data_IF_883390896284
#
_entry.id   IF_883390896284
#
_cell.length_a   1.000
_cell.length_b   1.000
_cell.length_c   1.000
_cell.angle_alpha   90.00
_cell.angle_beta   90.00
_cell.angle_gamma   90.00
#
_symmetry.space_group_name_H-M   'P 1'
#
loop_
_entity.id
_entity.type
_entity.pdbx_description
1 polymer ?
#
# COMPACT_ATOMS: atom_id res chain seq x y z
N UNK A 1 -40.41 -31.57 35.83
CA UNK A 1 -39.77 -31.02 34.57
C UNK A 1 -38.75 -31.82 33.99
N UNK A 2 -38.99 -33.19 33.18
CA UNK A 2 -38.03 -34.10 32.84
C UNK A 2 -37.21 -33.59 31.95
N UNK A 3 -35.96 -33.16 32.46
CA UNK A 3 -34.72 -32.76 31.51
C UNK A 3 -34.69 -34.02 30.29
N UNK A 4 -35.58 -34.28 29.24
CA UNK A 4 -35.22 -34.94 28.46
C UNK A 4 -34.10 -35.10 27.77
N UNK A 5 -33.33 -36.38 27.82
CA UNK A 5 -31.75 -36.01 26.67
C UNK A 5 -32.19 -34.97 25.52
N UNK A 6 -33.41 -34.90 24.92
CA UNK A 6 -33.24 -34.39 23.99
C UNK A 6 -33.26 -32.72 23.96
N UNK A 7 -33.54 -32.39 25.06
CA UNK A 7 -33.49 -31.01 25.63
C UNK A 7 -32.27 -30.90 25.72
N UNK A 8 -31.70 -31.51 26.37
CA UNK A 8 -29.76 -31.53 26.38
C UNK A 8 -29.15 -30.81 25.54
N UNK A 9 -29.42 -32.33 24.48
CA UNK A 9 -28.94 -32.04 22.90
C UNK A 9 -29.23 -30.85 22.01
N UNK A 10 -30.87 -30.31 22.43
CA UNK A 10 -30.90 -28.91 21.52
C UNK A 10 -30.10 -27.80 22.39
N UNK A 11 -29.61 -27.84 23.78
CA UNK A 11 -28.42 -26.81 24.29
C UNK A 11 -27.55 -27.16 23.73
N UNK A 12 -26.95 -28.27 23.54
CA UNK A 12 -25.27 -28.29 23.06
C UNK A 12 -25.77 -27.98 21.46
N UNK A 13 -26.53 -28.15 21.08
CA UNK A 13 -26.53 -27.63 19.43
C UNK A 13 -26.21 -26.47 18.96
N UNK A 14 -27.11 -25.93 19.67
CA UNK A 14 -27.64 -24.28 19.79
C UNK A 14 -26.19 -23.50 20.70
N UNK A 15 -25.36 -23.73 21.20
CA UNK A 15 -24.13 -23.39 21.64
C UNK A 15 -22.82 -24.17 20.96
N UNK A 16 -23.23 -24.96 20.28
CA UNK A 16 -22.63 -25.10 19.17
C UNK A 16 -22.15 -24.48 18.04
N UNK A 17 -23.61 -24.34 17.36
CA UNK A 17 -23.45 -23.02 16.32
C UNK A 17 -23.10 -21.56 16.30
N UNK A 18 -23.74 -21.35 18.11
CA UNK A 18 -23.24 -20.25 18.37
C UNK A 18 -21.87 -19.45 19.02
N UNK A 19 -21.29 -20.26 19.07
CA UNK A 19 -20.12 -20.68 19.21
C UNK A 19 -18.82 -20.57 17.95
N UNK A 20 -20.03 -21.14 16.51
CA UNK A 20 -19.43 -20.73 15.09
C UNK A 20 -19.22 -20.02 14.78
N UNK A 21 -20.39 -18.93 14.98
CA UNK A 21 -21.01 -17.84 14.85
C UNK A 21 -20.04 -16.58 15.40
N UNK A 22 -19.67 -16.77 16.51
CA UNK A 22 -18.75 -15.93 17.56
C UNK A 22 -17.48 -16.31 16.36
N UNK A 23 -16.70 -17.01 16.93
CA UNK A 23 -15.44 -17.77 15.63
C UNK A 23 -15.68 -16.94 14.14
N UNK A 24 -16.39 -17.27 13.50
CA UNK A 24 -16.49 -16.63 12.30
C UNK A 24 -16.79 -15.16 12.20
N UNK A 25 -17.11 -14.61 13.11
CA UNK A 25 -17.02 -13.14 13.27
C UNK A 25 -15.94 -12.38 14.13
N UNK A 26 -15.17 -13.29 15.24
CA UNK A 26 -13.89 -13.17 15.67
C UNK A 26 -12.58 -12.93 14.53
N UNK A 27 -12.80 -14.22 13.71
CA UNK A 27 -11.77 -14.15 12.26
C UNK A 27 -11.74 -13.07 11.32
N UNK A 28 -12.91 -12.54 11.56
CA UNK A 28 -12.86 -10.83 10.22
C UNK A 28 -12.57 -9.56 11.06
N UNK A 29 -13.08 -9.78 12.42
CA UNK A 29 -12.30 -8.30 13.30
C UNK A 29 -11.05 -8.20 12.85
N UNK A 30 -10.41 -9.17 12.78
CA UNK A 30 -8.92 -8.39 12.45
C UNK A 30 -8.93 -7.56 10.93
N UNK A 31 -9.81 -8.11 10.29
CA UNK A 31 -9.50 -7.30 8.67
C UNK A 31 -10.16 -5.98 8.71
N UNK A 32 -11.15 -5.76 9.64
CA UNK A 32 -11.38 -4.38 9.68
C UNK A 32 -10.19 -3.39 10.27
N UNK A 33 -9.52 -3.72 10.89
CA UNK A 33 -8.28 -3.28 12.00
C UNK A 33 -7.44 -3.18 11.01
N UNK A 34 -6.91 -3.48 9.80
CA UNK A 34 -6.05 -2.99 8.58
C UNK A 34 -6.56 -1.99 7.79
N UNK A 35 -5.36 -0.71 8.42
CA UNK A 35 -5.53 0.36 7.66
C UNK A 35 -4.42 0.31 6.50
N UNK A 36 -5.35 0.47 5.38
CA UNK A 36 -3.96 0.70 3.96
C UNK A 36 -3.36 1.98 3.65
N UNK A 37 -2.42 2.92 3.99
CA UNK A 37 -2.62 3.56 3.38
C UNK A 37 -0.68 4.11 3.41
N UNK A 38 -0.62 5.58 2.38
CA UNK A 38 0.67 5.62 2.84
C UNK A 38 0.70 7.09 2.39
N UNK A 39 1.50 7.82 2.66
CA UNK A 39 1.82 8.95 1.95
C UNK A 39 3.68 9.07 1.27
N UNK A 40 3.35 10.25 0.55
CA UNK A 40 4.68 10.59 -0.21
C UNK A 40 4.73 11.89 0.33
N UNK A 41 5.69 12.24 0.44
CA UNK A 41 6.56 13.56 0.45
C UNK A 41 7.63 13.84 0.16
N UNK A 42 8.45 15.14 -0.29
CA UNK A 42 9.74 15.88 -0.71
C UNK A 42 9.71 14.47 -1.91
N UNK A 43 9.21 14.67 -2.78
CA UNK A 43 9.03 14.11 -4.04
C UNK A 43 9.64 15.13 -4.83
N UNK A 44 10.77 14.27 -5.54
CA UNK A 44 11.97 15.48 -6.52
C UNK A 44 11.86 14.84 -7.64
N UNK A 45 12.48 15.44 -8.58
CA UNK A 45 12.63 14.76 -10.04
C UNK A 45 13.68 15.67 -10.99
N UNK A 46 14.64 15.10 -10.90
CA UNK A 46 15.80 15.50 -11.75
C UNK A 46 16.20 14.74 -13.31
N UNK A 47 16.36 15.64 -14.05
CA UNK A 47 16.62 15.23 -15.48
C UNK A 47 18.23 15.42 -16.29
N UNK A 48 18.14 14.40 -16.62
CA UNK A 48 20.41 14.49 -17.04
C UNK A 48 20.10 14.04 -18.68
N UNK A 49 18.87 14.37 -19.11
CA UNK A 49 18.61 14.34 -20.49
C UNK A 49 18.37 13.07 -21.42
N UNK A 50 18.80 11.76 -20.88
CA UNK A 50 18.38 11.04 -21.03
C UNK A 50 17.53 10.03 -19.64
N UNK A 51 17.81 10.18 -18.76
CA UNK A 51 16.73 9.51 -17.39
C UNK A 51 16.47 10.63 -16.62
N UNK A 52 15.07 10.12 -16.18
CA UNK A 52 14.56 11.20 -14.97
C UNK A 52 15.29 10.41 -13.94
N UNK A 53 15.81 10.76 -12.87
CA UNK A 53 16.04 10.55 -11.62
C UNK A 53 14.72 11.19 -10.21
N UNK A 54 14.22 9.99 -9.42
CA UNK A 54 13.26 10.32 -8.97
C UNK A 54 13.44 10.25 -7.61
N UNK A 55 13.26 10.94 -6.53
CA UNK A 55 13.34 11.12 -5.20
C UNK A 55 12.14 11.35 -4.94
N UNK A 56 11.41 10.61 -3.09
CA UNK A 56 10.75 10.34 -2.92
C UNK A 56 10.87 9.92 -1.68
N UNK A 57 10.11 10.41 -0.55
CA UNK A 57 10.24 9.78 0.79
C UNK A 57 8.48 9.21 0.89
N UNK A 58 8.83 8.09 1.71
CA UNK A 58 7.33 7.59 1.57
C UNK A 58 7.62 6.91 3.07
N UNK A 59 6.30 7.00 3.27
CA UNK A 59 5.66 6.82 4.84
C UNK A 59 4.39 6.10 4.93
N UNK A 60 4.39 4.84 5.21
CA UNK A 60 3.43 4.03 5.60
C UNK A 60 2.59 4.10 7.10
N UNK A 61 1.59 4.46 6.26
CA UNK A 61 0.69 5.38 7.73
C UNK A 61 -0.45 4.63 8.19
N UNK A 62 -0.55 3.68 7.39
CA UNK A 62 -0.93 2.20 7.62
C UNK A 62 -0.40 1.05 8.58
N UNK A 63 -1.34 0.36 9.00
CA UNK A 63 -1.01 -1.29 9.82
C UNK A 63 -0.17 -2.36 8.72
N UNK A 64 -0.83 -2.08 7.78
CA UNK A 64 -0.07 -3.05 6.71
C UNK A 64 1.57 -3.07 6.30
N UNK A 65 1.91 -3.79 5.90
CA UNK A 65 3.47 -3.45 5.37
C UNK A 65 3.19 -3.03 3.97
N UNK A 66 4.18 -2.72 3.08
CA UNK A 66 4.32 -2.28 2.54
C UNK A 66 5.56 -2.77 1.87
N UNK A 67 5.34 -3.75 0.34
CA UNK A 67 6.23 -4.65 -0.19
C UNK A 67 7.47 -4.29 -0.94
N UNK A 68 6.30 -3.40 -2.04
CA UNK A 68 7.68 -2.58 -3.06
C UNK A 68 6.68 -1.44 -3.72
N UNK A 69 6.76 -0.31 -4.45
CA UNK A 69 6.40 1.04 -4.53
C UNK A 69 6.76 0.75 -6.48
N UNK A 70 5.85 1.18 -6.98
CA UNK A 70 5.88 1.22 -8.50
C UNK A 70 6.19 2.59 -8.52
N UNK A 71 6.70 3.28 -9.49
CA UNK A 71 6.79 4.81 -9.83
C UNK A 71 6.36 4.25 -11.54
N UNK A 72 5.22 5.35 -11.64
CA UNK A 72 4.77 5.46 -13.00
C UNK A 72 4.94 6.68 -13.01
N UNK A 73 5.85 7.28 -14.44
CA UNK A 73 5.20 8.52 -14.98
C UNK A 73 4.57 8.65 -16.16
N UNK A 74 3.47 10.09 -15.76
CA UNK A 74 2.19 10.32 -16.64
C UNK A 74 3.24 10.32 -18.15
N UNK A 75 3.93 10.44 -18.15
CA UNK A 75 4.75 11.28 -19.52
C UNK A 75 5.44 9.58 -20.35
N UNK A 76 5.40 8.63 -19.48
CA UNK A 76 5.52 7.29 -19.59
C UNK A 76 6.80 6.66 -19.61
N UNK A 77 6.91 5.76 -18.81
CA UNK A 77 8.27 4.75 -18.57
C UNK A 77 7.44 4.43 -16.45
N UNK A 78 8.31 3.67 -16.49
CA UNK A 78 7.78 3.17 -15.10
C UNK A 78 9.15 2.64 -14.34
N UNK A 79 9.26 2.56 -13.22
CA UNK A 79 10.27 2.09 -12.24
C UNK A 79 9.78 0.75 -11.27
N UNK A 80 10.27 0.11 -10.48
CA UNK A 80 10.19 -0.82 -9.44
C UNK A 80 10.76 -0.68 -8.47
N UNK A 81 10.77 -0.28 -7.20
CA UNK A 81 11.60 -0.13 -5.68
C UNK A 81 10.82 -1.37 -5.35
N UNK A 82 12.16 -1.94 -4.29
CA UNK A 82 11.42 -2.88 -3.47
C UNK A 82 11.69 -2.07 -1.80
N UNK A 83 11.04 -2.45 -1.33
CA UNK A 83 10.86 -1.10 -0.14
C UNK A 83 9.85 -2.06 0.76
N UNK A 84 10.00 -2.62 1.95
CA UNK A 84 9.89 -3.38 2.68
C UNK A 84 9.84 -2.73 4.00
N UNK A 85 8.61 -1.25 3.84
CA UNK A 85 7.82 -0.83 5.19
C UNK A 85 7.01 -1.41 5.95
N UNK A 86 7.75 -1.42 7.48
CA UNK A 86 6.22 -1.86 8.38
C UNK A 86 5.26 -0.83 8.63
N UNK A 87 4.06 -0.98 8.93
CA UNK A 87 3.42 0.29 9.51
C UNK A 87 4.06 1.76 10.36
N UNK A 88 4.28 3.06 10.38
CA UNK A 88 4.25 3.56 10.76
C UNK A 88 5.75 4.04 10.70
N UNK A 89 6.55 3.14 9.39
CA UNK A 89 7.78 3.42 9.25
C UNK A 89 7.71 4.18 8.17
N UNK A 90 9.54 4.60 7.63
CA UNK A 90 9.08 5.81 6.50
C UNK A 90 10.72 5.11 5.51
N UNK A 91 10.66 5.20 4.52
CA UNK A 91 12.11 5.21 3.45
C UNK A 91 11.52 6.30 2.84
N UNK A 92 13.31 6.60 2.15
CA UNK A 92 13.67 7.77 1.14
C UNK A 92 14.02 6.26 0.03
N UNK A 93 13.52 7.02 -1.13
CA UNK A 93 13.63 6.42 -2.04
C UNK A 93 14.59 7.26 -2.95
N UNK A 94 15.91 7.12 -2.81
CA UNK A 94 17.02 7.12 -3.27
C UNK A 94 17.70 6.88 -4.46
N UNK A 95 17.51 7.81 -5.90
CA UNK A 95 17.48 7.78 -6.82
C UNK A 95 17.12 6.69 -7.44
N UNK A 96 15.86 7.02 -8.05
CA UNK A 96 15.34 5.65 -9.03
C UNK A 96 15.22 6.56 -10.65
N UNK A 97 16.30 5.46 -11.25
CA UNK A 97 16.03 5.68 -13.04
C UNK A 97 15.26 5.52 -13.91
N UNK A 98 14.45 6.11 -14.42
CA UNK A 98 13.09 5.90 -15.03
C UNK A 98 13.73 6.60 -16.96
N UNK A 99 14.28 5.45 -17.72
CA UNK A 99 14.57 5.84 -18.99
C UNK A 99 13.61 6.57 -19.70
N UNK A 100 14.08 7.80 -20.42
CA UNK A 100 12.69 8.64 -20.89
C UNK A 100 13.55 9.84 -21.35
N UNK A 101 13.66 9.50 -22.64
CA UNK A 101 14.16 10.54 -23.61
C UNK A 101 13.06 12.01 -23.96
N UNK A 102 13.44 12.74 -24.33
CA UNK A 102 12.84 13.81 -24.75
C UNK A 102 11.85 15.20 -23.76
N UNK A 103 11.81 14.85 -22.90
CA UNK A 103 11.71 15.57 -21.48
C UNK A 103 12.31 16.99 -21.29
N UNK A 104 11.72 18.17 -21.07
CA UNK A 104 12.67 19.57 -20.37
C UNK A 104 12.45 19.96 -19.24
N UNK A 105 13.51 20.31 -19.23
CA UNK A 105 13.89 20.60 -17.57
C UNK A 105 12.43 21.72 -17.08
N UNK A 106 12.61 22.42 -15.86
CA UNK A 106 11.20 22.75 -15.89
C UNK A 106 9.53 22.68 -16.51
N UNK A 107 9.33 21.75 -16.89
CA UNK A 107 8.49 20.88 -17.25
C UNK A 107 7.74 20.17 -15.72
N UNK A 108 5.99 20.43 -15.84
CA UNK A 108 5.22 19.54 -14.69
C UNK A 108 5.35 18.26 -15.46
N UNK A 109 6.03 17.33 -14.89
CA UNK A 109 5.42 15.77 -14.83
C UNK A 109 4.66 15.22 -13.92
N UNK A 110 3.25 14.12 -13.52
CA UNK A 110 2.84 13.44 -12.81
C UNK A 110 3.97 12.33 -12.45
N UNK A 111 4.29 12.15 -11.25
CA UNK A 111 4.68 11.19 -11.21
C UNK A 111 3.60 10.02 -10.30
N UNK A 112 2.72 9.23 -10.74
CA UNK A 112 2.73 7.89 -9.89
C UNK A 112 3.23 7.44 -9.54
N UNK A 113 3.05 7.22 -7.66
CA UNK A 113 3.65 6.07 -7.00
C UNK A 113 2.48 5.43 -6.59
N UNK A 114 2.88 3.98 -6.72
CA UNK A 114 2.30 3.27 -6.78
C UNK A 114 2.19 1.94 -5.31
N UNK A 115 1.53 2.34 -3.92
CA UNK A 115 2.34 1.81 -3.25
C UNK A 115 1.79 -0.27 -3.34
N UNK A 116 2.56 -1.49 -3.05
CA UNK A 116 2.00 -2.54 -3.12
C UNK A 116 2.39 -3.29 -1.68
N UNK A 117 0.96 -3.41 -1.00
CA UNK A 117 1.18 -3.83 0.05
C UNK A 117 1.61 -5.38 0.16
N UNK A 118 2.13 -5.91 1.01
CA UNK A 118 2.13 -7.86 1.21
C UNK A 118 1.08 -8.32 0.74
N UNK A 119 -0.06 -7.79 1.24
CA UNK A 119 -1.68 -8.77 0.67
C UNK A 119 -1.69 -8.67 -0.24
N UNK A 120 -0.98 -8.02 -1.88
CA UNK A 120 -1.18 -7.88 -3.22
C UNK A 120 -1.97 -6.56 -3.16
N UNK A 121 -2.68 -5.77 -2.20
CA UNK A 121 -3.33 -5.12 -2.59
C UNK A 121 -2.81 -3.83 -3.02
N UNK A 122 -3.22 -2.70 -3.54
CA UNK A 122 -2.53 -1.23 -4.16
C UNK A 122 -3.43 -0.28 -4.13
N UNK A 123 -2.47 0.63 -3.64
CA UNK A 123 -2.86 2.33 -3.32
C UNK A 123 -2.38 2.86 -4.17
N UNK A 124 -2.28 4.06 -5.18
CA UNK A 124 -1.70 5.05 -6.34
C UNK A 124 -1.98 6.15 -5.63
N UNK A 125 -1.19 6.84 -5.66
CA UNK A 125 -1.30 8.74 -5.44
C UNK A 125 -0.34 9.18 -6.22
N UNK A 126 -1.02 10.23 -7.03
CA UNK A 126 -0.42 10.91 -8.26
C UNK A 126 0.45 12.47 -7.72
N UNK A 127 1.56 12.84 -7.88
CA UNK A 127 1.68 13.74 -7.50
C UNK A 127 2.67 14.56 -8.75
N UNK A 128 2.25 15.86 -8.71
CA UNK A 128 2.91 17.00 -9.96
C UNK A 128 3.51 17.47 -9.39
N UNK A 129 4.99 17.44 -10.37
CA UNK A 129 6.81 17.65 -9.75
C UNK A 129 7.19 18.92 -11.38
N UNK A 130 7.65 19.44 -10.84
CA UNK A 130 8.91 20.19 -11.57
C UNK A 130 9.86 19.24 -11.81
N UNK A 131 10.58 19.13 -13.19
CA UNK A 131 11.40 18.41 -13.85
C UNK A 131 12.78 19.74 -13.39
N UNK A 132 13.63 18.97 -12.69
CA UNK A 132 14.47 20.24 -12.24
C UNK A 132 15.96 19.67 -12.95
N UNK A 133 16.64 20.09 -13.06
CA UNK A 133 18.15 20.34 -13.66
C UNK A 133 18.92 19.44 -13.04
N UNK A 134 19.70 18.39 -13.14
CA UNK A 134 20.43 17.39 -12.15
C UNK A 134 21.86 17.70 -11.99
#
# INVERSE_FOLDING_TARGET
MQVTTEHILWIVAGLGVAGLVIFSLFSWIPRFMTTKDFTAYDVHCYYDGSYVHVFATIKNTGNVPIKQIRIDLTVGGSATVNLNLKGGEQGAINDVKIAKAGLKVGQVIGVKLTAIFQDNSQKARLVHVVLEEW
#
